data_IF_042973625058
#
_entry.id   IF_042973625058
#
_cell.length_a   1.000
_cell.length_b   1.000
_cell.length_c   1.000
_cell.angle_alpha   90.00
_cell.angle_beta   90.00
_cell.angle_gamma   90.00
#
_symmetry.space_group_name_H-M   'P 1'
#
loop_
_entity.id
_entity.type
_entity.pdbx_description
1 polymer ?
#
# COMPACT_ATOMS: atom_id res chain seq x y z
N UNK A 1 -0.18 21.66 2.95
CA UNK A 1 -0.19 20.98 4.03
C UNK A 1 0.70 20.66 4.69
N UNK A 2 0.50 20.87 6.60
CA UNK A 2 2.17 20.26 7.02
C UNK A 2 2.24 18.85 6.72
N UNK A 3 3.62 18.92 6.07
CA UNK A 3 4.04 17.24 6.20
C UNK A 3 4.02 16.61 7.51
N UNK A 4 3.38 15.16 7.94
CA UNK A 4 3.15 14.80 8.49
C UNK A 4 4.52 14.53 9.11
N UNK A 5 5.37 14.99 10.14
CA UNK A 5 6.49 14.55 10.45
C UNK A 5 6.69 13.09 10.40
N UNK A 6 7.78 12.44 9.17
CA UNK A 6 7.51 10.85 9.74
C UNK A 6 8.18 10.27 10.90
N UNK A 7 7.19 9.35 11.09
CA UNK A 7 8.14 8.64 12.80
C UNK A 7 9.68 8.79 12.79
N UNK A 8 10.50 8.56 13.72
CA UNK A 8 11.85 8.28 13.62
C UNK A 8 11.85 6.81 12.99
N UNK A 9 13.08 6.70 12.02
CA UNK A 9 12.79 5.61 11.39
C UNK A 9 13.33 4.42 12.26
N UNK A 10 12.46 3.76 12.58
CA UNK A 10 12.08 2.70 13.80
C UNK A 10 12.83 1.65 13.22
N UNK A 11 13.61 1.00 12.16
CA UNK A 11 13.68 -0.40 11.85
C UNK A 11 12.60 -1.18 11.20
N UNK A 12 11.08 -0.27 11.24
CA UNK A 12 10.07 -1.01 10.46
C UNK A 12 9.71 -0.46 9.08
N UNK A 13 9.24 -1.58 8.39
CA UNK A 13 8.96 -0.91 7.13
C UNK A 13 7.30 -0.96 7.31
N UNK A 14 6.30 0.28 6.53
CA UNK A 14 5.09 0.18 6.53
C UNK A 14 4.38 -0.21 4.94
N UNK A 15 3.50 -0.89 4.43
CA UNK A 15 3.09 -1.18 3.19
C UNK A 15 1.60 -0.82 3.57
N UNK A 16 0.77 0.12 2.85
CA UNK A 16 -0.27 0.38 2.86
C UNK A 16 -1.09 0.36 1.09
N UNK A 17 -2.30 -0.40 1.69
CA UNK A 17 -3.29 -0.13 0.20
C UNK A 17 -4.11 0.41 0.14
N UNK A 18 -4.87 1.49 -0.41
CA UNK A 18 -5.87 1.90 0.31
C UNK A 18 -7.31 1.53 -1.39
N UNK A 19 -8.20 1.36 -1.22
CA UNK A 19 -9.30 1.84 -2.00
C UNK A 19 -10.71 2.42 -1.67
N UNK A 20 -11.46 3.28 -2.60
CA UNK A 20 -10.88 3.16 -4.02
C UNK A 20 -9.63 4.54 -3.91
N UNK A 21 -9.32 4.82 -5.02
CA UNK A 21 -8.03 5.54 -5.32
C UNK A 21 -8.56 7.46 -4.79
N UNK A 22 -9.62 7.57 -5.03
CA UNK A 22 -10.11 9.10 -5.05
C UNK A 22 -11.76 8.88 -3.69
N UNK A 23 -11.98 9.48 -2.36
CA UNK A 23 -12.93 9.54 -1.77
C UNK A 23 -13.06 8.98 -0.56
N UNK A 24 -13.98 8.22 -0.28
CA UNK A 24 -14.10 7.80 1.62
C UNK A 24 -13.25 6.41 1.30
N UNK A 25 -12.09 5.56 1.50
CA UNK A 25 -11.78 4.44 2.30
C UNK A 25 -12.84 3.57 2.32
N UNK A 26 -13.06 2.49 1.37
CA UNK A 26 -14.10 1.72 1.64
C UNK A 26 -13.08 0.30 2.03
N UNK A 27 -12.10 0.11 1.49
CA UNK A 27 -11.04 -1.01 1.87
C UNK A 27 -9.57 -0.76 2.07
N UNK A 28 -8.68 -0.40 3.09
CA UNK A 28 -7.69 -0.67 3.66
C UNK A 28 -6.73 -1.75 4.39
N UNK A 29 -5.66 -1.79 3.02
CA UNK A 29 -4.65 -3.08 4.36
C UNK A 29 -3.40 -2.23 4.74
N UNK A 30 -3.16 -2.64 5.50
CA UNK A 30 -1.26 -1.85 6.16
C UNK A 30 -0.57 -3.38 6.67
N UNK A 31 0.36 -3.29 6.49
CA UNK A 31 1.08 -4.08 6.67
C UNK A 31 2.11 -3.41 7.18
N UNK A 32 2.32 -3.83 8.90
CA UNK A 32 3.69 -2.69 9.44
C UNK A 32 4.51 -4.22 9.87
N UNK A 33 5.61 -4.28 9.49
CA UNK A 33 6.88 -5.34 10.05
C UNK A 33 8.58 -5.03 10.13
N UNK A 34 9.36 -5.37 10.89
CA UNK A 34 10.63 -5.31 10.85
C UNK A 34 11.26 -6.30 9.87
N UNK A 35 12.69 -5.76 9.25
CA UNK A 35 13.25 -7.13 8.66
C UNK A 35 13.61 -8.46 9.19
N UNK A 36 13.50 -9.26 8.12
CA UNK A 36 13.91 -10.81 8.78
C UNK A 36 13.08 -11.31 9.86
N UNK A 37 11.60 -10.73 9.85
CA UNK A 37 10.94 -10.97 10.67
C UNK A 37 9.31 -10.78 10.77
N UNK A 38 8.30 -11.51 10.81
CA UNK A 38 6.89 -11.46 10.95
C UNK A 38 6.26 -10.06 10.63
N UNK A 39 5.11 -9.77 10.63
CA UNK A 39 4.92 -8.55 9.93
C UNK A 39 3.57 -8.40 10.74
N UNK A 40 2.81 -7.60 11.09
CA UNK A 40 1.60 -7.55 11.63
C UNK A 40 0.59 -6.66 10.47
N UNK A 41 -0.20 -7.57 9.89
CA UNK A 41 -1.27 -6.97 8.60
C UNK A 41 -2.47 -6.89 9.09
N UNK A 42 -3.00 -5.59 8.95
CA UNK A 42 -4.90 -5.69 9.19
C UNK A 42 -5.41 -5.26 7.69
N UNK A 43 -6.21 -5.77 7.75
CA UNK A 43 -7.80 -5.07 6.74
C UNK A 43 -8.97 -4.18 7.50
N UNK A 44 -9.06 -3.37 6.77
CA UNK A 44 -10.02 -2.00 7.65
C UNK A 44 -11.16 -1.96 6.43
N UNK A 45 -12.26 -2.55 6.88
CA UNK A 45 -13.58 -2.64 5.70
C UNK A 45 -14.59 -1.69 6.03
N UNK A 46 -14.58 -0.14 5.54
CA UNK A 46 -14.94 1.02 5.44
C UNK A 46 -16.90 0.58 5.26
N UNK A 47 -17.49 0.14 6.53
CA UNK A 47 -19.20 0.18 5.54
C UNK A 47 -20.22 1.43 6.45
N UNK A 48 -20.25 2.28 5.68
CA UNK A 48 -20.95 3.84 6.19
C UNK A 48 -20.00 4.06 7.48
N UNK A 49 -20.47 4.31 9.02
CA UNK A 49 -20.36 5.08 9.62
C UNK A 49 -19.60 3.71 10.26
N UNK A 50 -19.65 2.27 9.79
CA UNK A 50 -19.32 0.83 10.69
C UNK A 50 -17.82 1.20 9.58
N UNK A 51 -16.68 0.30 10.72
CA UNK A 51 -15.42 -0.01 10.48
C UNK A 51 -15.51 -1.50 10.92
N UNK A 52 -15.18 -2.26 9.95
CA UNK A 52 -15.16 -3.50 10.70
C UNK A 52 -12.90 -4.09 10.45
N UNK A 53 -12.63 -4.37 11.59
CA UNK A 53 -10.79 -4.25 11.56
C UNK A 53 -10.50 -5.82 11.29
N UNK A 54 -10.01 -6.74 10.24
CA UNK A 54 -9.03 -7.41 10.59
C UNK A 54 -8.06 -7.83 10.67
N UNK A 55 -7.17 -8.30 11.67
CA UNK A 55 -5.78 -8.46 11.92
C UNK A 55 -5.03 -10.18 12.27
N UNK A 56 -3.71 -9.94 11.84
CA UNK A 56 -2.75 -10.95 11.52
C UNK A 56 -1.40 -10.68 11.50
N UNK A 57 -1.01 -11.98 11.39
CA UNK A 57 0.97 -11.79 11.37
C UNK A 57 1.10 -12.57 9.66
N UNK A 58 2.20 -11.85 9.52
CA UNK A 58 2.35 -12.37 7.78
C UNK A 58 4.09 -12.81 8.77
N UNK A 59 4.42 -14.19 7.79
CA UNK A 59 5.48 -14.72 8.18
C UNK A 59 6.52 -13.83 7.29
N UNK A 60 7.83 -13.97 8.46
CA UNK A 60 8.89 -13.71 7.30
C UNK A 60 9.36 -13.60 5.90
N UNK A 61 9.06 -14.78 5.24
CA UNK A 61 9.33 -15.48 3.67
C UNK A 61 8.32 -14.57 2.87
N UNK A 62 6.94 -14.41 3.64
CA UNK A 62 6.30 -13.89 2.54
C UNK A 62 6.17 -12.15 2.74
N UNK A 63 6.77 -11.29 3.67
CA UNK A 63 7.45 -10.38 4.14
C UNK A 63 8.71 -10.14 3.08
N UNK A 64 9.07 -11.17 3.01
CA UNK A 64 10.31 -11.04 2.19
C UNK A 64 9.99 -10.46 0.72
N UNK A 65 8.95 -11.70 0.25
CA UNK A 65 8.26 -11.46 -1.10
C UNK A 65 7.33 -10.07 -1.16
N UNK A 66 6.23 -9.56 -0.46
CA UNK A 66 5.98 -8.47 -0.43
C UNK A 66 7.09 -7.40 -0.54
N UNK A 67 7.76 -7.34 0.22
CA UNK A 67 8.80 -6.05 -0.13
C UNK A 67 9.62 -5.92 -1.51
N UNK A 68 9.88 -7.42 -2.14
CA UNK A 68 10.36 -7.57 -3.35
C UNK A 68 9.76 -7.14 -4.84
N UNK A 69 8.04 -6.91 -3.93
CA UNK A 69 6.67 -6.68 -4.93
C UNK A 69 7.00 -5.24 -5.25
N UNK A 70 6.93 -4.53 -3.70
CA UNK A 70 6.56 -3.26 -3.47
C UNK A 70 7.82 -2.53 -4.53
N UNK A 71 9.27 -2.94 -3.89
CA UNK A 71 10.54 -2.36 -4.62
C UNK A 71 10.51 -2.49 -6.65
N UNK A 72 9.87 -3.09 -7.06
CA UNK A 72 9.64 -3.30 -8.67
C UNK A 72 8.20 -1.93 -8.97
N UNK A 73 7.70 -1.30 -7.81
CA UNK A 73 7.04 -0.36 -7.94
C UNK A 73 7.76 1.15 -7.81
N UNK A 74 9.17 1.15 -7.77
CA UNK A 74 10.15 1.83 -7.41
C UNK A 74 10.20 2.54 -8.66
N UNK A 75 10.19 4.06 -8.56
CA UNK A 75 10.65 4.70 -9.56
C UNK A 75 9.28 5.03 -10.87
N UNK A 76 7.74 4.64 -10.35
CA UNK A 76 6.96 4.59 -11.03
C UNK A 76 6.39 5.92 -10.43
N UNK A 77 6.17 6.58 -11.60
CA UNK A 77 5.24 8.18 -11.40
C UNK A 77 4.18 7.95 -9.88
N UNK A 78 3.65 9.15 -9.59
CA UNK A 78 3.02 9.13 -8.66
C UNK A 78 2.07 10.75 -8.95
N UNK A 79 0.60 10.20 -8.91
CA UNK A 79 -0.44 11.40 -9.11
C UNK A 79 -1.34 11.98 -7.92
N UNK A 80 -1.62 12.73 -7.34
CA UNK A 80 -2.18 13.21 -6.17
C UNK A 80 -4.03 12.91 -6.53
N UNK A 81 -4.16 13.25 -7.93
CA UNK A 81 -5.44 13.57 -8.52
C UNK A 81 -6.33 12.16 -8.96
N UNK A 82 -5.22 12.13 -9.94
CA UNK A 82 -5.57 11.08 -11.11
C UNK A 82 -5.08 9.98 -10.64
N UNK A 83 -5.69 8.41 -10.41
CA UNK A 83 -5.59 7.17 -11.03
C UNK A 83 -4.99 7.06 -12.02
N UNK A 84 -3.34 7.19 -12.21
CA UNK A 84 -2.85 7.03 -13.88
C UNK A 84 -2.91 5.53 -14.13
N UNK A 85 -2.85 4.48 -13.15
CA UNK A 85 -2.97 3.00 -13.45
C UNK A 85 -4.00 2.52 -13.58
N UNK A 86 -5.42 3.12 -13.63
CA UNK A 86 -6.38 2.43 -13.62
C UNK A 86 -7.24 1.50 -12.81
N UNK A 87 -6.38 1.15 -11.47
CA UNK A 87 -6.64 0.29 -10.56
C UNK A 87 -7.58 0.59 -10.06
N UNK A 88 -7.76 2.00 -8.90
CA UNK A 88 -8.61 2.77 -8.47
C UNK A 88 -8.42 2.31 -7.22
N UNK A 89 -6.81 2.40 -7.11
CA UNK A 89 -6.28 2.01 -5.80
C UNK A 89 -5.17 2.65 -5.39
N UNK A 90 -4.73 3.08 -4.03
CA UNK A 90 -3.19 3.92 -3.57
C UNK A 90 -2.66 2.73 -2.96
N UNK A 91 -1.08 2.74 -3.47
CA UNK A 91 0.17 2.07 -2.77
C UNK A 91 0.46 3.24 -2.13
N UNK A 92 0.66 2.73 -1.25
CA UNK A 92 1.87 3.52 0.02
C UNK A 92 2.94 3.12 0.51
N UNK A 93 3.73 2.86 0.49
CA UNK A 93 5.21 2.08 0.48
C UNK A 93 6.15 3.20 1.85
N UNK A 94 6.55 2.69 2.73
CA UNK A 94 8.06 3.10 3.76
C UNK A 94 8.58 2.16 3.99
N UNK A 95 9.61 1.67 3.26
CA UNK A 95 10.85 1.10 3.54
C UNK A 95 12.05 1.73 4.09
N UNK A 96 13.01 0.98 4.32
CA UNK A 96 14.41 1.31 4.99
C UNK A 96 15.22 2.00 3.63
N UNK A 97 14.64 1.82 2.52
CA UNK A 97 15.68 2.96 1.42
C UNK A 97 14.63 3.58 0.82
N UNK A 98 13.61 3.13 0.57
CA UNK A 98 12.52 4.06 -0.48
C UNK A 98 11.27 4.31 0.40
N UNK A 99 10.88 5.38 0.12
CA UNK A 99 9.63 6.02 0.57
C UNK A 99 9.05 6.08 -0.73
N UNK A 100 7.45 6.19 -1.11
CA UNK A 100 7.37 6.21 -1.98
C UNK A 100 5.81 5.89 -2.21
N UNK A 101 4.55 6.95 -2.55
CA UNK A 101 3.03 6.75 -2.50
C UNK A 101 2.59 7.28 -4.00
N UNK A 102 2.01 5.91 -4.44
CA UNK A 102 1.19 6.81 -5.68
C UNK A 102 0.48 7.54 -6.03
N UNK A 103 0.32 8.61 -4.84
CA UNK A 103 -1.04 10.01 -4.60
C UNK A 103 0.29 10.74 -3.66
N UNK A 104 1.36 11.13 -4.36
CA UNK A 104 2.42 11.35 -4.02
C UNK A 104 2.26 12.70 -4.64
N UNK A 105 2.91 13.98 -4.45
CA UNK A 105 3.19 14.80 -5.43
C UNK A 105 4.32 14.81 -6.57
N UNK A 106 4.74 13.96 -7.45
CA UNK A 106 5.80 13.83 -8.69
C UNK A 106 5.56 15.11 -9.24
N UNK A 107 6.52 15.65 -9.79
CA UNK A 107 6.21 16.77 -10.82
C UNK A 107 6.47 16.04 -12.24
N UNK A 108 7.20 14.96 -12.20
CA UNK A 108 7.09 14.16 -13.15
C UNK A 108 5.99 13.49 -13.78
N UNK A 109 5.18 13.11 -13.12
CA UNK A 109 3.68 12.94 -12.88
C UNK A 109 2.67 13.91 -13.96
N UNK A 110 3.12 15.46 -14.19
CA UNK A 110 2.45 16.10 -15.49
C UNK A 110 3.02 16.47 -16.23
N UNK A 111 3.86 15.26 -16.76
CA UNK A 111 4.82 15.46 -18.10
C UNK A 111 4.40 13.88 -18.52
N UNK A 112 3.92 13.07 -17.73
CA UNK A 112 3.71 11.77 -18.73
C UNK A 112 2.61 11.28 -18.40
N UNK A 113 2.21 11.82 -20.51
CA UNK A 113 0.65 12.06 -20.72
C UNK A 113 0.02 10.09 -20.35
N UNK A 114 0.55 9.41 -20.47
CA UNK A 114 0.40 7.85 -20.75
C UNK A 114 1.46 7.16 -19.84
N UNK A 115 0.88 6.58 -19.21
CA UNK A 115 1.57 4.76 -18.68
C UNK A 115 1.45 4.02 -19.15
N UNK A 116 2.90 3.05 -19.62
CA UNK A 116 2.56 1.74 -20.43
C UNK A 116 1.92 1.00 -19.93
N UNK A 117 0.79 -0.21 -20.69
CA UNK A 117 -0.01 -1.04 -20.06
C UNK A 117 1.32 -1.76 -19.16
N UNK A 118 2.02 -2.02 -19.53
CA UNK A 118 3.25 -3.23 -18.82
C UNK A 118 3.11 -2.88 -17.16
N UNK A 119 3.28 -1.51 -17.21
CA UNK A 119 3.31 -0.75 -15.91
C UNK A 119 1.57 -0.60 -15.00
N UNK A 120 0.96 -0.87 -15.63
CA UNK A 120 -0.25 -0.37 -15.20
C UNK A 120 -0.34 -1.86 -14.46
N UNK A 121 -0.25 -3.38 -15.53
CA UNK A 121 -0.54 -4.46 -15.12
C UNK A 121 0.67 -5.04 -14.37
N UNK A 122 1.70 -4.49 -13.73
CA UNK A 122 2.39 -4.49 -13.20
C UNK A 122 1.94 -3.90 -11.36
N UNK A 123 1.43 -2.75 -11.34
CA UNK A 123 1.18 -2.44 -10.59
C UNK A 123 -0.24 -2.79 -9.78
N UNK A 124 -0.68 -3.13 -10.91
CA UNK A 124 -2.60 -3.99 -10.82
C UNK A 124 -1.86 -5.57 -10.22
N UNK A 125 -1.17 -6.20 -10.67
CA UNK A 125 -0.44 -7.13 -9.55
C UNK A 125 0.07 -7.19 -8.72
N UNK A 126 0.89 -6.06 -7.92
CA UNK A 126 0.99 -5.74 -6.87
C UNK A 126 -0.02 -5.62 -5.98
N UNK A 127 -0.82 -4.65 -6.62
CA UNK A 127 -1.65 -4.23 -5.57
C UNK A 127 -2.99 -5.61 -5.28
N UNK A 128 -2.86 -6.59 -6.02
CA UNK A 128 -3.67 -7.49 -6.02
C UNK A 128 -3.29 -8.37 -5.34
N UNK A 129 -1.39 -8.39 -5.20
CA UNK A 129 -0.99 -9.30 -4.02
C UNK A 129 -1.50 -8.95 -2.95
N UNK A 130 -1.12 -7.86 -2.79
CA UNK A 130 -0.98 -7.22 -1.37
C UNK A 130 -2.67 -7.29 -0.51
N UNK A 131 -3.54 -7.26 -1.98
CA UNK A 131 -4.95 -7.25 -1.29
C UNK A 131 -4.97 -9.14 -0.83
N UNK A 132 -4.74 -9.98 -1.50
CA UNK A 132 -4.68 -11.57 -1.47
C UNK A 132 -4.21 -11.75 -0.12
N UNK A 133 -2.34 -11.30 0.18
CA UNK A 133 -1.56 -11.80 1.24
C UNK A 133 -3.15 -10.91 2.65
N UNK A 134 -3.61 -9.86 2.44
CA UNK A 134 -4.28 -9.63 3.69
C UNK A 134 -5.10 -10.54 4.01
N UNK A 135 -6.49 -11.07 2.57
CA UNK A 135 -7.04 -12.25 2.93
C UNK A 135 -6.43 -13.33 3.28
N UNK A 136 -5.14 -13.34 3.19
CA UNK A 136 -4.68 -14.95 3.50
C UNK A 136 -4.62 -14.96 5.14
N UNK A 137 -3.77 -13.40 5.56
CA UNK A 137 -3.32 -13.96 7.10
C UNK A 137 -4.13 -13.05 8.05
N UNK A 138 -4.92 -11.29 7.45
CA UNK A 138 -5.72 -11.22 8.21
C UNK A 138 -6.96 -11.84 8.40
N UNK A 139 -7.21 -12.79 9.43
CA UNK A 139 -8.39 -13.61 9.86
C UNK A 139 -9.27 -13.39 10.69
N UNK A 140 -8.33 -12.75 11.79
CA UNK A 140 -8.61 -12.83 12.98
C UNK A 140 -9.60 -11.05 13.22
N UNK A 141 -10.89 -11.40 13.61
CA UNK A 141 -11.48 -10.17 13.31
C UNK A 141 -11.30 -9.26 15.11
N UNK A 142 -10.73 -7.78 14.68
CA UNK A 142 -10.14 -7.26 16.23
C UNK A 142 -11.21 -6.89 16.38
N UNK A 143 -11.59 -6.49 17.74
CA UNK A 143 -12.83 -5.62 18.72
C UNK A 143 -12.16 -3.94 18.06
N UNK A 144 -12.98 -3.21 17.11
CA UNK A 144 -12.45 -1.89 17.23
C UNK A 144 -13.08 -1.09 18.50
#
# INVERSE_FOLDING_TARGET
MPRAVAPPPSGEFEVRLIKPFSGAPTHTVEVIGEPNRSASIKIINHHGSNANEKKGDVPADDVQELLRLVERLRGYPSNPEKDIYGANVKIEYNTFEIQWASDDSDSAADVIKEIAQEQKDEFKDVADSIDALARTFAKKDSAV
#
